data_IF_084553754515
#
_entry.id   IF_084553754515
#
_cell.length_a   1.000
_cell.length_b   1.000
_cell.length_c   1.000
_cell.angle_alpha   90.00
_cell.angle_beta   90.00
_cell.angle_gamma   90.00
#
_symmetry.space_group_name_H-M   'P 1'
#
loop_
_entity.id
_entity.type
_entity.pdbx_description
1 polymer ?
#
# COMPACT_ATOMS: atom_id res chain seq x y z
N UNK A 1 -31.91 12.06 -48.62
CA UNK A 1 -31.82 10.67 -47.71
C UNK A 1 -30.51 10.44 -47.22
N UNK A 2 -29.52 10.18 -47.93
CA UNK A 2 -27.81 9.98 -48.28
C UNK A 2 -27.54 11.21 -46.46
N UNK A 3 -28.07 12.34 -46.51
CA UNK A 3 -27.19 13.22 -45.37
C UNK A 3 -27.60 13.15 -43.66
N UNK A 4 -28.86 12.30 -43.90
CA UNK A 4 -29.65 12.18 -42.50
C UNK A 4 -28.95 10.90 -42.21
N UNK A 5 -28.65 9.75 -43.32
CA UNK A 5 -27.73 8.93 -43.02
C UNK A 5 -26.63 8.76 -42.18
N UNK A 6 -25.71 9.93 -42.99
CA UNK A 6 -24.47 10.42 -41.97
C UNK A 6 -24.19 10.83 -40.75
N UNK A 7 -25.93 11.79 -40.31
CA UNK A 7 -26.02 12.31 -39.25
C UNK A 7 -26.01 11.15 -38.13
N UNK A 8 -26.85 10.17 -38.38
CA UNK A 8 -27.30 9.45 -37.95
C UNK A 8 -25.80 8.46 -37.54
N UNK A 9 -25.22 8.41 -38.61
CA UNK A 9 -23.78 7.09 -38.41
C UNK A 9 -22.71 8.55 -37.34
N UNK A 10 -22.34 9.80 -37.76
CA UNK A 10 -21.90 10.65 -36.56
C UNK A 10 -22.48 10.66 -35.10
N UNK A 11 -23.77 10.77 -35.22
CA UNK A 11 -24.29 10.46 -33.51
C UNK A 11 -23.94 9.42 -32.76
N UNK A 12 -24.26 7.80 -33.56
CA UNK A 12 -23.78 7.13 -33.05
C UNK A 12 -22.29 7.09 -32.74
N UNK A 13 -21.29 7.39 -33.42
CA UNK A 13 -19.92 7.03 -32.93
C UNK A 13 -19.38 8.43 -32.29
N UNK A 14 -20.15 9.52 -32.09
CA UNK A 14 -19.90 10.45 -30.65
C UNK A 14 -20.55 9.86 -29.59
N UNK A 15 -21.75 9.22 -28.85
CA UNK A 15 -21.95 8.05 -28.52
C UNK A 15 -21.55 7.27 -27.90
N UNK A 16 -20.75 6.52 -28.61
CA UNK A 16 -19.82 5.40 -28.26
C UNK A 16 -18.89 6.29 -27.81
N UNK A 17 -18.27 6.99 -28.42
CA UNK A 17 -16.67 7.66 -27.48
C UNK A 17 -17.26 8.38 -26.45
N UNK A 18 -18.08 8.79 -26.27
CA UNK A 18 -18.61 9.22 -24.89
C UNK A 18 -18.53 8.06 -23.47
N UNK A 19 -19.71 7.30 -24.15
CA UNK A 19 -19.50 5.82 -23.30
C UNK A 19 -17.80 5.55 -23.13
N UNK A 20 -17.26 5.37 -23.70
CA UNK A 20 -15.63 4.76 -23.31
C UNK A 20 -15.01 5.75 -22.21
N UNK A 21 -15.17 7.17 -22.50
CA UNK A 21 -14.71 8.53 -22.23
C UNK A 21 -15.26 8.14 -20.20
N UNK A 22 -16.62 8.61 -20.42
CA UNK A 22 -16.92 8.10 -18.54
C UNK A 22 -16.46 6.51 -18.24
N UNK A 23 -16.66 5.43 -19.00
CA UNK A 23 -15.84 4.37 -18.72
C UNK A 23 -13.88 4.41 -17.81
N UNK A 24 -13.22 5.22 -18.85
CA UNK A 24 -12.28 5.23 -18.16
C UNK A 24 -12.29 6.31 -16.53
N UNK A 25 -12.89 7.74 -17.07
CA UNK A 25 -13.05 8.70 -15.77
C UNK A 25 -13.50 7.52 -14.83
N UNK A 26 -14.66 6.66 -13.96
CA UNK A 26 -14.66 6.09 -13.09
C UNK A 26 -13.59 5.21 -12.84
N UNK A 27 -13.00 4.30 -13.98
CA UNK A 27 -11.79 3.51 -13.51
C UNK A 27 -10.92 4.15 -13.04
N UNK A 28 -10.14 5.72 -13.62
CA UNK A 28 -9.60 6.65 -12.79
C UNK A 28 -9.80 7.38 -11.55
N UNK A 29 -11.58 7.10 -10.93
CA UNK A 29 -11.62 7.36 -9.33
C UNK A 29 -11.80 6.16 -9.14
N UNK A 30 -11.80 5.10 -9.72
CA UNK A 30 -11.27 3.72 -8.16
C UNK A 30 -10.13 3.60 -7.85
N UNK A 31 -9.23 4.25 -9.28
CA UNK A 31 -7.66 3.60 -8.94
C UNK A 31 -6.97 4.97 -7.47
N UNK A 32 -7.67 6.00 -7.88
CA UNK A 32 -7.58 6.78 -7.07
C UNK A 32 -7.98 6.76 -5.62
N UNK A 33 -9.33 6.40 -5.63
CA UNK A 33 -9.73 5.71 -4.57
C UNK A 33 -8.97 4.81 -3.56
N UNK A 34 -8.58 3.83 -4.32
CA UNK A 34 -7.71 2.67 -3.87
C UNK A 34 -6.05 3.14 -3.50
N UNK A 35 -5.63 4.10 -4.08
CA UNK A 35 -4.56 4.13 -4.24
C UNK A 35 -4.45 5.27 -2.56
N UNK A 36 -5.37 6.03 -2.77
CA UNK A 36 -5.63 6.71 -0.87
C UNK A 36 -5.60 5.78 -0.05
N UNK A 37 -6.36 4.73 0.07
CA UNK A 37 -6.87 3.49 0.86
C UNK A 37 -5.28 3.21 1.14
N UNK A 38 -4.92 2.48 0.48
CA UNK A 38 -3.56 2.07 0.83
C UNK A 38 -2.41 2.69 1.21
N UNK A 39 -2.94 4.53 0.83
CA UNK A 39 -1.50 5.10 1.67
C UNK A 39 -1.88 5.07 3.14
N UNK A 40 -3.12 5.19 3.78
CA UNK A 40 -4.22 5.46 4.50
C UNK A 40 -3.57 4.22 5.32
N UNK A 41 -3.74 3.20 5.25
CA UNK A 41 -3.32 1.94 5.47
C UNK A 41 -1.75 1.88 6.11
N UNK A 42 -0.87 2.16 5.36
CA UNK A 42 -0.07 2.03 5.37
C UNK A 42 0.87 3.23 6.28
N UNK A 43 0.09 4.40 6.42
CA UNK A 43 0.23 5.44 7.70
C UNK A 43 0.15 5.23 8.52
N UNK A 44 -0.79 4.22 8.82
CA UNK A 44 -1.35 3.42 9.95
C UNK A 44 -0.85 2.47 10.65
N UNK A 45 -0.14 1.59 9.86
CA UNK A 45 0.90 0.75 9.82
C UNK A 45 2.51 1.44 10.45
N UNK A 46 3.21 2.47 10.02
CA UNK A 46 4.15 3.44 10.11
C UNK A 46 3.95 3.45 11.70
N UNK A 47 2.71 4.04 12.01
CA UNK A 47 2.53 4.62 13.31
C UNK A 47 2.39 3.36 14.42
N UNK A 48 1.76 2.52 14.02
CA UNK A 48 1.77 1.02 14.72
C UNK A 48 3.42 0.92 15.42
N UNK A 49 3.06 -0.45 16.02
CA UNK A 49 4.42 -1.15 16.31
C UNK A 49 5.07 -1.46 15.01
N UNK A 50 6.33 -1.81 14.90
CA UNK A 50 7.21 -2.68 14.23
C UNK A 50 6.60 -3.92 13.60
N UNK A 51 5.88 -4.21 12.56
CA UNK A 51 5.18 -5.22 12.13
C UNK A 51 5.30 -6.60 12.07
N UNK A 52 4.77 -7.40 12.95
CA UNK A 52 5.20 -8.62 13.16
C UNK A 52 5.24 -9.35 11.47
N UNK A 53 5.78 -10.54 10.67
CA UNK A 53 5.93 -11.06 9.98
C UNK A 53 4.33 -11.62 10.10
N UNK A 54 3.76 -11.54 8.91
CA UNK A 54 2.38 -12.48 8.15
C UNK A 54 1.80 -11.92 7.00
N UNK A 55 0.20 -12.43 7.14
CA UNK A 55 -0.76 -11.46 6.27
C UNK A 55 -1.98 -11.16 7.25
N UNK A 56 -2.34 -10.34 7.06
CA UNK A 56 -3.86 -10.18 7.04
C UNK A 56 -4.49 -9.13 6.32
N UNK A 57 -6.00 -9.46 6.41
CA UNK A 57 -6.74 -9.02 5.51
C UNK A 57 -8.07 -8.55 6.02
N UNK A 58 -8.83 -7.68 5.48
CA UNK A 58 -10.13 -6.83 5.97
C UNK A 58 -10.72 -5.90 4.84
N UNK A 59 -11.85 -5.47 5.50
CA UNK A 59 -12.77 -4.38 4.21
C UNK A 59 -12.45 -3.32 5.25
N UNK A 60 -13.25 -2.20 4.79
CA UNK A 60 -12.84 -0.95 5.24
C UNK A 60 -14.25 -0.66 6.04
N UNK A 61 -15.51 -1.38 6.30
CA UNK A 61 -16.86 -1.14 6.90
C UNK A 61 -16.42 -0.71 7.99
N UNK A 62 -14.99 -1.00 9.00
CA UNK A 62 -15.11 -0.43 9.95
C UNK A 62 -14.78 1.23 10.66
N UNK A 63 -13.89 1.13 9.37
CA UNK A 63 -13.37 2.88 9.48
C UNK A 63 -14.13 3.62 8.92
N UNK A 64 -14.80 2.88 7.22
CA UNK A 64 -16.14 3.61 6.51
C UNK A 64 -16.96 2.70 6.12
N UNK A 65 -17.89 2.76 7.31
CA UNK A 65 -19.34 2.02 7.38
C UNK A 65 -20.20 2.12 5.37
N UNK A 66 -20.36 1.53 4.78
CA UNK A 66 -20.99 1.75 3.51
C UNK A 66 -20.41 2.51 2.46
N UNK A 67 -19.06 2.88 2.38
CA UNK A 67 -18.85 3.54 1.45
C UNK A 67 -17.70 2.82 0.64
N UNK A 68 -17.18 1.70 0.95
CA UNK A 68 -16.21 1.30 0.08
C UNK A 68 -16.43 -0.45 0.08
N UNK A 69 -17.57 -0.94 0.11
CA UNK A 69 -18.44 -2.14 0.25
C UNK A 69 -17.41 -2.62 -1.18
N UNK A 70 -17.03 -2.71 -2.33
CA UNK A 70 -16.52 -3.16 -3.18
C UNK A 70 -14.93 -2.91 -3.10
N UNK A 71 -14.73 -2.41 -1.93
CA UNK A 71 -13.06 -3.04 -1.63
C UNK A 71 -12.70 -3.63 -0.27
N UNK A 72 -11.66 -4.30 -0.59
CA UNK A 72 -11.10 -5.26 0.10
C UNK A 72 -9.32 -4.70 0.42
N UNK A 73 -8.59 -5.25 1.19
CA UNK A 73 -6.94 -5.20 1.32
C UNK A 73 -6.63 -6.31 2.15
N UNK A 74 -5.52 -6.49 1.29
CA UNK A 74 -4.73 -7.34 2.27
C UNK A 74 -3.58 -6.63 2.71
N UNK A 75 -2.75 -7.13 3.81
CA UNK A 75 -1.36 -6.82 4.27
C UNK A 75 -0.63 -7.78 4.39
N UNK A 76 0.73 -7.93 3.61
CA UNK A 76 1.83 -8.89 3.64
C UNK A 76 3.06 -7.86 3.95
N UNK A 77 3.37 -8.63 5.70
CA UNK A 77 4.71 -8.13 6.03
C UNK A 77 6.07 -9.87 5.81
N UNK A 78 6.46 -9.20 5.04
CA UNK A 78 8.32 -9.91 4.95
C UNK A 78 9.65 -9.58 5.42
N UNK A 79 9.65 -10.55 6.26
CA UNK A 79 10.82 -10.31 6.87
C UNK A 79 12.23 -10.46 5.84
N UNK A 80 13.12 -9.34 5.51
CA UNK A 80 14.43 -9.70 4.66
C UNK A 80 15.37 -9.98 5.40
N UNK A 81 15.87 -11.03 5.41
CA UNK A 81 16.92 -12.39 5.61
C UNK A 81 18.58 -11.96 6.06
N UNK A 82 18.75 -10.96 4.75
CA UNK A 82 19.93 -9.52 5.01
C UNK A 82 19.52 -8.94 5.97
N UNK A 83 18.48 -8.36 5.91
CA UNK A 83 18.55 -7.19 6.96
C UNK A 83 17.31 -7.45 8.14
N UNK A 84 17.31 -8.09 8.95
CA UNK A 84 16.65 -8.74 10.12
C UNK A 84 15.90 -7.63 10.70
N UNK A 85 16.75 -6.23 10.78
CA UNK A 85 15.99 -5.13 11.54
C UNK A 85 14.98 -4.19 10.78
N UNK A 86 14.66 -4.81 9.35
CA UNK A 86 13.68 -4.44 8.31
C UNK A 86 12.69 -5.26 7.92
N UNK A 87 11.46 -4.80 7.26
CA UNK A 87 10.48 -5.15 7.32
C UNK A 87 10.12 -5.09 5.71
N UNK A 88 9.72 -5.50 4.65
CA UNK A 88 8.85 -5.18 3.36
C UNK A 88 7.32 -5.39 3.91
N UNK A 89 6.43 -4.62 3.40
CA UNK A 89 5.17 -4.13 3.92
C UNK A 89 5.02 -3.87 2.97
N UNK A 90 3.65 -4.99 2.39
CA UNK A 90 2.93 -4.57 0.98
C UNK A 90 1.50 -4.69 1.48
N UNK A 91 0.93 -3.76 1.13
CA UNK A 91 -0.31 -3.81 0.76
C UNK A 91 -1.34 -3.32 -0.40
N UNK A 92 -2.38 -4.16 -0.39
CA UNK A 92 -2.65 -4.69 -1.46
C UNK A 92 -4.37 -4.07 -1.35
N UNK A 93 -4.79 -3.81 -2.01
CA UNK A 93 -6.22 -2.74 -2.47
C UNK A 93 -6.61 -3.47 -3.57
N UNK A 94 -7.40 -4.29 -3.35
CA UNK A 94 -8.55 -5.10 -4.18
C UNK A 94 -9.95 -3.99 -4.35
N UNK A 95 -10.17 -4.66 -5.58
CA UNK A 95 -11.37 -3.36 -5.75
C UNK A 95 -11.80 -3.58 -7.15
N UNK A 96 -13.15 -2.69 -7.43
CA UNK A 96 -13.55 -3.02 -8.78
C UNK A 96 -14.78 -3.98 -8.82
N UNK A 97 -15.29 -4.83 -10.11
CA UNK A 97 -16.07 -5.42 -10.07
C UNK A 97 -15.82 -7.16 -10.00
N UNK A 98 -16.01 -7.76 -8.32
CA UNK A 98 -15.58 -8.83 -8.29
C UNK A 98 -14.52 -8.99 -7.84
N UNK A 99 -13.78 -7.89 -7.42
CA UNK A 99 -12.52 -7.69 -6.94
C UNK A 99 -11.47 -8.04 -8.18
N UNK A 100 -11.41 -7.87 -9.59
CA UNK A 100 -11.25 -7.77 -10.17
C UNK A 100 -9.89 -7.21 -10.72
N UNK A 101 -9.81 -5.82 -9.78
CA UNK A 101 -8.40 -5.32 -10.00
C UNK A 101 -8.05 -4.81 -8.52
N UNK A 102 -6.61 -4.52 -8.91
CA UNK A 102 -5.81 -4.87 -7.47
C UNK A 102 -4.66 -3.43 -7.34
N UNK A 103 -4.38 -2.46 -6.36
CA UNK A 103 -3.22 -1.57 -6.49
C UNK A 103 -2.13 -2.46 -4.93
N UNK A 104 -1.02 -2.26 -6.03
CA UNK A 104 -0.02 -3.03 -4.55
C UNK A 104 0.58 -1.83 -4.02
N UNK A 105 1.00 -1.12 -3.02
CA UNK A 105 1.65 -0.32 -2.20
C UNK A 105 3.05 -1.29 -1.46
N UNK A 106 4.39 -1.01 -1.93
CA UNK A 106 5.11 -1.67 -0.76
C UNK A 106 5.98 -0.53 -0.32
N UNK A 107 6.31 -0.82 0.66
CA UNK A 107 7.43 -0.33 1.76
C UNK A 107 8.54 -0.75 2.67
N UNK A 108 9.20 -0.25 2.99
CA UNK A 108 10.35 -1.06 4.06
C UNK A 108 10.23 -0.25 5.18
N UNK A 109 10.10 -0.99 6.14
CA UNK A 109 9.87 -0.24 7.32
C UNK A 109 11.35 -0.66 8.15
N UNK A 110 12.27 0.09 8.66
CA UNK A 110 12.80 -0.03 9.69
C UNK A 110 12.54 -0.15 11.04
N UNK A 111 13.06 -0.81 11.91
CA UNK A 111 12.98 -1.35 13.29
C UNK A 111 13.38 -0.12 13.98
N UNK A 112 12.73 0.56 15.12
CA UNK A 112 12.92 1.92 15.18
C UNK A 112 14.34 1.57 16.65
N UNK A 113 13.66 0.36 16.98
CA UNK A 113 14.54 -0.53 18.73
C UNK A 113 15.11 -1.79 17.90
N UNK A 114 16.63 -1.77 17.06
CA UNK A 114 17.01 -2.62 16.56
C UNK A 114 17.56 -3.55 17.96
N UNK A 115 17.64 -4.70 17.64
CA UNK A 115 18.60 -5.46 19.03
C UNK A 115 19.89 -5.03 18.55
N UNK A 116 20.72 -5.01 19.49
CA UNK A 116 22.13 -4.90 19.98
C UNK A 116 23.14 -5.98 18.89
N UNK A 117 24.00 -5.16 18.05
CA UNK A 117 24.42 -6.30 17.12
C UNK A 117 25.51 -6.53 18.13
N UNK A 118 25.41 -8.25 18.02
CA UNK A 118 26.88 -9.19 18.42
C UNK A 118 28.13 -8.53 19.11
N UNK A 119 28.91 -7.55 17.71
CA UNK A 119 29.88 -7.12 18.13
C UNK A 119 30.15 -5.14 18.23
N UNK A 120 28.99 -5.02 19.31
CA UNK A 120 29.10 -3.64 19.22
C UNK A 120 29.51 -3.37 20.31
N UNK A 121 30.77 -2.81 20.96
CA UNK A 121 31.68 -2.25 21.96
C UNK A 121 30.47 -1.56 22.89
N UNK A 122 29.60 -1.60 23.34
CA UNK A 122 28.33 -1.17 24.69
C UNK A 122 29.42 0.41 24.58
N UNK A 123 28.80 1.16 23.22
CA UNK A 123 28.88 2.85 23.59
C UNK A 123 28.89 3.26 25.66
N UNK A 124 28.09 2.77 26.23
CA UNK A 124 28.12 2.98 27.36
C UNK A 124 28.46 2.77 28.64
N UNK A 125 29.37 2.31 28.18
CA UNK A 125 30.28 1.36 29.38
C UNK A 125 31.88 1.58 29.12
N UNK A 126 31.40 3.12 30.12
CA UNK A 126 33.20 3.86 30.21
C UNK A 126 34.97 2.67 31.50
N UNK A 127 33.89 1.68 31.33
CA UNK A 127 34.72 0.91 32.72
C UNK A 127 35.03 0.29 31.30
N UNK A 128 35.33 0.12 30.24
CA UNK A 128 36.15 -0.27 29.12
C UNK A 128 37.54 0.13 28.73
N UNK A 129 36.96 1.74 29.25
CA UNK A 129 38.41 2.75 28.39
C UNK A 129 39.32 2.75 29.74
N UNK A 130 39.03 2.22 30.62
CA UNK A 130 40.16 2.48 31.78
C UNK A 130 40.95 0.81 32.08
N UNK A 131 41.24 0.58 30.84
CA UNK A 131 42.87 -0.51 30.51
C UNK A 131 44.05 -0.51 30.69
N UNK A 132 44.39 0.25 32.19
CA UNK A 132 46.11 0.26 32.29
C UNK A 132 46.60 1.45 32.41
N UNK A 133 46.45 1.58 33.33
CA UNK A 133 47.63 2.62 34.38
C UNK A 133 48.45 1.10 34.68
N UNK A 134 49.62 0.74 33.72
CA UNK A 134 50.24 -0.04 34.00
C UNK A 134 51.58 0.76 34.86
N UNK A 135 51.92 0.75 35.89
CA UNK A 135 53.37 0.76 36.54
C UNK A 135 54.43 1.31 36.12
#
# INVERSE_FOLDING_TARGET
MIAVAFIGIAMLALLSLHQNNLASVIRGQDLTRASMLAQQLMSTAEVARFPDPGRTHGDFNRDYPGQFNNFRWEREVDVIPQFPDMRRVRISVLYGHGLSRRFDLVEYMHNPNPPPMPNQPDADNPATAGGDAGP
#
